data_IF_841971026135
#
_entry.id   IF_841971026135
#
_cell.length_a   1.000
_cell.length_b   1.000
_cell.length_c   1.000
_cell.angle_alpha   90.00
_cell.angle_beta   90.00
_cell.angle_gamma   90.00
#
_symmetry.space_group_name_H-M   'P 1'
#
loop_
_entity.id
_entity.type
_entity.pdbx_description
1 polymer ?
#
# COMPACT_ATOMS: atom_id res chain seq x y z
N UNK A 1 6.33 16.10 0.55
CA UNK A 1 6.16 15.60 -1.08
C UNK A 1 5.76 14.37 -1.10
N UNK A 2 4.86 14.29 -2.27
CA UNK A 2 4.76 12.51 -2.44
C UNK A 2 5.44 11.65 -3.26
N UNK A 3 5.94 10.55 -2.44
CA UNK A 3 7.06 10.04 -3.03
C UNK A 3 6.60 8.12 -3.53
N UNK A 4 7.15 8.01 -5.15
CA UNK A 4 7.03 6.70 -5.44
C UNK A 4 7.78 5.82 -5.13
N UNK A 5 7.30 4.39 -4.35
CA UNK A 5 9.08 3.71 -3.76
C UNK A 5 8.74 1.55 -4.01
N UNK A 6 9.19 1.43 -4.42
CA UNK A 6 9.78 0.23 -5.05
C UNK A 6 10.73 -0.86 -4.18
N UNK A 7 10.06 -1.94 -4.56
CA UNK A 7 11.00 -2.44 -4.32
C UNK A 7 10.94 -4.37 -4.58
N UNK A 8 11.93 -5.05 -5.52
CA UNK A 8 11.95 -5.97 -6.03
C UNK A 8 12.64 -7.15 -4.89
N UNK A 9 11.38 -8.20 -4.72
CA UNK A 9 10.69 -9.17 -4.33
C UNK A 9 11.76 -10.75 -4.51
N UNK A 10 11.28 -10.13 -5.88
CA UNK A 10 11.58 -11.65 -6.53
C UNK A 10 10.49 -12.80 -6.21
N UNK A 11 11.03 -13.97 -6.28
CA UNK A 11 9.53 -15.06 -6.02
C UNK A 11 8.94 -15.31 -4.61
N UNK A 12 7.93 -15.43 -4.81
CA UNK A 12 6.85 -15.20 -3.37
C UNK A 12 5.67 -16.24 -3.70
N UNK A 13 5.82 -17.41 -2.35
CA UNK A 13 5.07 -18.16 -2.61
C UNK A 13 3.65 -17.52 -1.75
N UNK A 14 2.34 -18.61 -2.49
CA UNK A 14 1.01 -17.49 -1.98
C UNK A 14 0.67 -18.52 -0.95
N UNK A 15 -0.42 -18.18 -0.35
CA UNK A 15 -0.93 -19.01 1.04
C UNK A 15 -1.76 -20.68 -0.10
N UNK A 16 -2.09 -20.53 -0.54
CA UNK A 16 -3.15 -21.44 -1.32
C UNK A 16 -2.61 -22.75 -2.58
N UNK A 17 -0.94 -22.17 -2.40
CA UNK A 17 0.05 -22.77 -3.12
C UNK A 17 0.19 -21.68 -4.73
N UNK A 18 1.18 -22.29 -5.17
CA UNK A 18 1.80 -21.70 -6.62
C UNK A 18 2.43 -20.16 -5.86
N UNK A 19 3.12 -19.47 -7.39
CA UNK A 19 3.92 -18.39 -6.57
C UNK A 19 3.64 -17.32 -7.66
N UNK A 20 4.19 -15.86 -7.35
CA UNK A 20 4.07 -14.82 -7.68
C UNK A 20 5.81 -15.02 -8.18
N UNK A 21 5.99 -14.44 -9.52
CA UNK A 21 7.65 -14.65 -10.17
C UNK A 21 8.09 -13.18 -10.55
N UNK A 22 8.97 -12.99 -10.15
CA UNK A 22 9.93 -11.51 -10.30
C UNK A 22 8.86 -10.51 -9.52
N UNK A 23 8.20 -10.91 -8.51
CA UNK A 23 7.43 -9.74 -7.88
C UNK A 23 8.38 -8.71 -7.08
N UNK A 24 7.35 -7.35 -7.78
CA UNK A 24 7.39 -5.86 -7.27
C UNK A 24 6.27 -5.71 -6.35
N UNK A 25 6.81 -4.64 -5.03
CA UNK A 25 5.77 -3.91 -4.20
C UNK A 25 6.13 -2.36 -4.42
N UNK A 26 4.95 -2.01 -4.31
CA UNK A 26 5.04 -0.69 -4.98
C UNK A 26 4.09 -0.01 -4.08
N UNK A 27 4.38 1.54 -3.90
CA UNK A 27 3.67 2.16 -2.68
C UNK A 27 4.17 3.76 -2.99
N UNK A 28 3.30 4.32 -2.13
CA UNK A 28 3.13 5.79 -2.54
C UNK A 28 3.22 6.37 -1.04
N UNK A 29 4.33 7.26 -0.61
CA UNK A 29 4.71 7.93 0.27
C UNK A 29 3.87 9.62 0.42
N UNK A 30 2.98 10.14 1.15
CA UNK A 30 2.88 11.22 1.37
C UNK A 30 3.10 11.99 2.88
N UNK A 31 3.08 13.14 3.53
CA UNK A 31 3.33 13.91 4.44
C UNK A 31 5.02 13.75 4.71
N UNK A 32 5.00 13.83 5.70
CA UNK A 32 6.31 14.09 6.54
C UNK A 32 7.44 13.18 6.61
N UNK A 33 8.30 12.62 6.11
CA UNK A 33 9.42 11.50 6.25
C UNK A 33 9.55 10.96 7.46
N UNK A 34 9.83 11.72 8.84
CA UNK A 34 9.71 11.22 10.22
C UNK A 34 8.83 11.22 10.75
N UNK A 35 7.20 11.16 10.39
CA UNK A 35 5.76 11.56 10.90
C UNK A 35 5.73 9.79 11.37
N UNK A 36 4.79 9.51 11.94
CA UNK A 36 4.23 7.72 12.23
C UNK A 36 3.44 7.74 11.23
N UNK A 37 4.11 6.34 10.22
CA UNK A 37 2.87 5.73 9.48
C UNK A 37 2.24 5.27 9.58
N UNK A 38 0.82 5.38 9.02
CA UNK A 38 -0.34 5.10 8.73
C UNK A 38 -0.68 4.63 7.12
N UNK A 39 -0.59 3.24 7.03
CA UNK A 39 -0.98 2.69 5.96
C UNK A 39 -2.30 2.48 5.27
N UNK A 40 -2.52 2.81 3.98
CA UNK A 40 -4.21 3.30 3.66
C UNK A 40 -4.36 2.69 2.43
N UNK A 41 -5.27 1.57 2.68
CA UNK A 41 -5.76 0.40 1.70
C UNK A 41 -7.12 0.75 0.88
N UNK A 42 -7.15 1.03 0.05
CA UNK A 42 -8.52 1.41 -0.93
C UNK A 42 -9.02 -0.11 -1.19
N UNK A 43 -10.60 -0.08 -2.21
CA UNK A 43 -10.83 -1.51 -2.43
C UNK A 43 -10.04 -2.07 -3.48
N UNK A 44 -10.13 -3.16 -4.57
CA UNK A 44 -9.31 -4.44 -5.42
C UNK A 44 -8.86 -3.49 -6.37
N UNK A 45 -9.63 -1.73 -7.05
CA UNK A 45 -9.29 -0.90 -7.73
C UNK A 45 -8.99 0.55 -7.86
N UNK A 46 -8.32 0.40 -6.32
CA UNK A 46 -7.79 1.30 -5.80
C UNK A 46 -6.30 1.36 -5.75
N UNK A 47 -5.19 2.57 -5.93
CA UNK A 47 -3.57 2.21 -6.15
C UNK A 47 -3.27 3.23 -5.57
N UNK A 48 -2.14 3.03 -5.26
CA UNK A 48 -1.48 4.16 -4.12
C UNK A 48 -1.67 5.45 -4.19
N UNK A 49 -2.30 6.12 -5.34
CA UNK A 49 -2.61 7.40 -5.43
C UNK A 49 -3.54 8.13 -4.81
N UNK A 50 -3.15 7.88 -3.17
CA UNK A 50 -4.30 8.23 -1.95
C UNK A 50 -4.64 9.00 -2.26
N UNK A 51 -3.74 10.26 -1.92
CA UNK A 51 -3.78 11.88 -1.71
C UNK A 51 -3.45 12.42 -2.67
N UNK A 52 -3.68 13.88 -2.82
CA UNK A 52 -3.51 14.68 -3.80
C UNK A 52 -1.74 15.38 -4.02
N UNK A 53 -1.47 15.05 -5.49
CA UNK A 53 -0.19 15.35 -5.39
C UNK A 53 0.14 16.18 -6.67
N UNK A 54 0.97 17.49 -6.29
CA UNK A 54 1.29 18.39 -7.68
C UNK A 54 1.61 18.12 -9.11
N UNK A 55 2.08 16.59 -9.12
CA UNK A 55 2.54 15.83 -10.48
C UNK A 55 1.42 15.00 -11.06
N UNK A 56 0.67 14.39 -10.03
CA UNK A 56 -0.24 13.71 -10.72
C UNK A 56 -1.53 13.91 -10.59
N UNK A 57 -1.73 14.74 -9.80
CA UNK A 57 -3.48 15.37 -9.21
C UNK A 57 -4.07 14.76 -8.31
N UNK A 58 -5.06 14.37 -8.52
CA UNK A 58 -5.92 14.68 -7.34
C UNK A 58 -6.06 12.76 -7.05
N UNK A 59 -5.81 12.62 -5.85
CA UNK A 59 -5.96 11.33 -5.01
C UNK A 59 -7.64 10.45 -5.05
N UNK A 60 -7.75 9.35 -4.88
CA UNK A 60 -9.07 8.66 -5.17
C UNK A 60 -9.67 9.19 -3.33
N UNK A 61 -8.83 9.31 -2.30
CA UNK A 61 -9.31 10.17 -0.99
C UNK A 61 -8.87 11.27 -0.59
N UNK A 62 -8.60 11.93 -1.17
CA UNK A 62 -8.38 13.28 -0.86
C UNK A 62 -9.13 14.24 -0.10
N UNK A 63 -10.78 14.04 -0.17
CA UNK A 63 -11.46 14.33 0.72
C UNK A 63 -10.89 14.18 2.39
N UNK A 64 -10.87 13.17 3.00
CA UNK A 64 -10.63 12.79 3.86
C UNK A 64 -8.60 12.50 4.28
N UNK A 65 -7.53 12.45 3.11
CA UNK A 65 -6.33 12.39 3.12
C UNK A 65 -5.78 13.55 2.67
N UNK A 66 -5.37 14.43 3.58
CA UNK A 66 -4.72 15.78 3.48
C UNK A 66 -4.31 16.72 4.58
N UNK A 67 -3.31 17.50 4.37
CA UNK A 67 -2.75 18.44 5.61
C UNK A 67 -4.52 18.86 5.92
N UNK A 68 -3.81 18.70 7.71
CA UNK A 68 -5.13 18.63 8.46
C UNK A 68 -6.54 18.34 8.18
N UNK A 69 -6.53 17.11 7.73
CA UNK A 69 -7.33 16.89 7.40
C UNK A 69 -7.96 15.48 8.16
N UNK A 70 -8.81 14.13 8.07
CA UNK A 70 -9.38 13.35 8.93
C UNK A 70 -7.77 12.29 9.04
N UNK A 71 -6.91 12.34 7.77
CA UNK A 71 -6.05 11.24 7.86
C UNK A 71 -4.83 12.65 7.97
N UNK A 72 -4.77 13.02 8.62
CA UNK A 72 -4.06 14.42 8.49
C UNK A 72 -2.23 14.14 8.30
N UNK A 73 -2.21 14.34 7.12
CA UNK A 73 -0.80 14.45 5.92
C UNK A 73 0.14 15.39 7.04
N UNK A 74 -0.36 16.56 7.66
CA UNK A 74 0.66 17.29 8.18
C UNK A 74 0.77 17.09 9.72
N UNK A 75 0.49 15.72 10.22
CA UNK A 75 1.12 14.80 11.43
C UNK A 75 1.31 13.22 11.43
N UNK A 76 0.97 12.46 10.42
CA UNK A 76 1.18 11.05 9.93
C UNK A 76 1.98 11.27 8.40
N UNK A 77 3.18 10.29 8.42
CA UNK A 77 3.38 9.91 7.17
C UNK A 77 2.11 8.78 6.56
N UNK A 78 1.74 9.02 5.33
CA UNK A 78 0.40 8.19 4.99
C UNK A 78 1.30 6.93 3.60
N UNK A 79 1.19 5.67 3.74
CA UNK A 79 1.71 5.07 2.64
C UNK A 79 0.45 4.34 1.49
N UNK A 80 0.18 5.01 0.79
CA UNK A 80 -1.03 3.67 -0.36
C UNK A 80 0.45 2.69 -0.73
N UNK A 81 -0.70 2.01 -1.36
CA UNK A 81 -0.07 0.60 -1.82
C UNK A 81 -0.97 0.16 -2.86
N UNK A 82 -0.07 -0.71 -3.97
CA UNK A 82 -0.89 -1.27 -5.13
C UNK A 82 -1.59 -2.92 -4.97
N UNK A 83 -2.34 -3.25 -5.07
CA UNK A 83 -2.40 -4.75 -5.03
C UNK A 83 -1.92 -5.66 -5.87
N UNK A 84 -1.67 -6.76 -5.53
CA UNK A 84 -0.70 -7.86 -6.88
C UNK A 84 -2.52 -8.28 -7.58
N UNK A 85 -1.76 -9.15 -8.40
CA UNK A 85 -0.83 -9.08 -9.37
C UNK A 85 -0.44 -7.72 -10.02
N UNK A 86 0.53 -7.25 -9.90
CA UNK A 86 0.42 -5.72 -10.86
C UNK A 86 1.07 -6.48 -11.94
N UNK A 87 1.05 -5.43 -13.10
CA UNK A 87 1.47 -5.53 -14.81
C UNK A 87 1.00 -7.12 -15.25
N UNK A 88 0.01 -7.89 -15.09
CA UNK A 88 -0.47 -9.02 -16.01
C UNK A 88 -0.25 -10.32 -15.88
N UNK A 89 1.19 -10.43 -14.51
CA UNK A 89 1.70 -11.65 -14.01
C UNK A 89 0.98 -12.10 -13.18
N UNK A 90 -0.20 -12.87 -13.67
CA UNK A 90 -1.06 -13.83 -12.94
C UNK A 90 -0.58 -15.17 -12.20
N UNK A 91 -0.68 -15.33 -10.83
CA UNK A 91 -0.16 -16.91 -10.12
C UNK A 91 -0.62 -17.81 -10.85
N UNK A 92 -0.17 -19.37 -11.07
CA UNK A 92 -1.33 -20.16 -11.06
C UNK A 92 -2.48 -20.41 -10.50
N UNK A 93 -2.08 -19.87 -9.02
CA UNK A 93 -3.34 -20.08 -8.11
C UNK A 93 -4.13 -18.36 -7.42
N UNK A 94 -5.13 -18.80 -6.91
CA UNK A 94 -5.64 -17.29 -6.59
C UNK A 94 -5.26 -16.81 -5.05
N UNK A 95 -4.79 -15.96 -5.13
CA UNK A 95 -4.21 -15.16 -4.36
C UNK A 95 -5.30 -14.64 -2.95
N UNK A 96 -5.00 -14.49 -2.16
CA UNK A 96 -5.94 -14.27 -0.94
C UNK A 96 -5.82 -12.96 -0.37
N UNK A 97 -6.07 -12.41 0.85
CA UNK A 97 -6.03 -11.20 1.40
C UNK A 97 -4.82 -11.51 2.55
N UNK A 98 -4.21 -12.68 2.83
CA UNK A 98 -2.98 -12.67 3.39
C UNK A 98 -2.07 -12.65 2.64
N UNK A 99 -2.14 -13.12 1.41
CA UNK A 99 -0.93 -12.40 0.49
C UNK A 99 -0.37 -11.52 0.30
N UNK A 100 -1.45 -10.30 0.14
CA UNK A 100 -1.41 -9.07 0.25
C UNK A 100 -0.83 -8.24 1.23
N UNK A 101 -1.56 -9.39 2.54
CA UNK A 101 -0.98 -8.38 3.77
C UNK A 101 0.36 -8.85 4.14
N UNK A 102 0.58 -9.79 3.72
CA UNK A 102 2.49 -10.24 3.22
C UNK A 102 2.85 -9.40 2.48
N UNK A 103 2.95 -8.92 1.36
CA UNK A 103 3.02 -7.80 0.37
C UNK A 103 3.26 -6.37 0.82
N UNK A 104 2.23 -6.26 1.66
CA UNK A 104 2.39 -4.69 2.45
C UNK A 104 3.64 -4.86 3.32
N UNK A 105 3.59 -6.08 4.73
CA UNK A 105 5.11 -6.07 5.41
C UNK A 105 6.24 -6.02 4.56
N UNK A 106 6.41 -7.05 3.01
CA UNK A 106 7.37 -6.66 2.71
C UNK A 106 8.08 -5.36 1.98
N UNK A 107 7.01 -4.44 2.08
CA UNK A 107 6.97 -2.91 1.22
C UNK A 107 7.27 -1.89 2.36
N UNK A 108 6.96 -2.53 3.73
CA UNK A 108 7.18 -2.11 5.11
C UNK A 108 8.75 -2.21 5.24
N UNK A 109 9.03 -3.81 5.21
CA UNK A 109 10.34 -3.89 5.43
C UNK A 109 11.66 -3.11 4.52
N UNK A 110 11.10 -3.15 3.57
CA UNK A 110 12.14 -2.25 2.37
C UNK A 110 12.38 -0.71 3.03
N UNK A 111 11.56 -0.59 3.23
CA UNK A 111 11.20 1.10 3.98
C UNK A 111 11.42 1.15 5.12
N UNK A 112 12.20 0.30 6.02
CA UNK A 112 12.68 0.03 7.52
C UNK A 112 11.77 0.84 8.25
N UNK A 113 10.43 0.22 8.35
CA UNK A 113 9.04 0.62 9.36
C UNK A 113 8.76 -0.94 9.78
N UNK A 114 9.20 -0.64 10.76
CA UNK A 114 9.02 -1.32 11.84
C UNK A 114 7.61 -1.68 12.60
N UNK A 115 6.96 -0.11 12.56
CA UNK A 115 5.54 -0.14 13.43
C UNK A 115 4.83 0.97 12.59
N UNK A 116 3.57 0.57 12.56
CA UNK A 116 2.72 1.58 11.95
C UNK A 116 1.66 2.10 13.07
N UNK A 117 1.30 3.40 12.94
CA UNK A 117 0.60 4.07 13.70
C UNK A 117 -0.63 3.41 13.73
N UNK A 118 -1.27 3.30 12.56
CA UNK A 118 -2.60 2.88 12.24
C UNK A 118 -2.55 2.08 10.67
N UNK A 119 -3.66 1.03 10.29
CA UNK A 119 -3.68 0.49 8.87
C UNK A 119 -4.99 0.88 8.85
N UNK A 120 -5.43 1.93 7.61
CA UNK A 120 -7.38 1.97 7.43
C UNK A 120 -7.52 1.01 6.09
N UNK A 121 -8.46 0.64 6.10
CA UNK A 121 -8.64 -0.38 4.64
C UNK A 121 -10.12 -0.02 4.48
N UNK A 122 -10.62 0.10 2.79
CA UNK A 122 -12.10 -0.17 2.51
C UNK A 122 -12.13 -1.43 1.81
N UNK A 123 -13.39 -2.17 1.87
CA UNK A 123 -14.05 -2.78 1.21
C UNK A 123 -12.80 -4.07 1.31
N UNK A 124 -11.71 -4.37 -0.09
CA UNK A 124 -11.17 -5.22 -0.24
C UNK A 124 -9.62 -4.67 0.31
N UNK A 125 -9.50 -3.69 1.00
CA UNK A 125 -8.03 -2.92 1.56
C UNK A 125 -8.49 -2.99 2.92
N UNK A 126 -10.01 -3.35 3.32
CA UNK A 126 -10.51 -3.45 4.72
C UNK A 126 -10.54 -4.47 4.98
N UNK A 127 -10.40 -5.71 4.25
CA UNK A 127 -10.49 -7.20 4.61
C UNK A 127 -9.23 -7.55 4.30
N UNK A 128 -7.88 -7.00 4.12
CA UNK A 128 -6.69 -7.23 3.81
C UNK A 128 -6.03 -6.78 5.50
N UNK A 129 -6.38 -5.38 5.83
CA UNK A 129 -6.13 -4.80 7.02
C UNK A 129 -6.07 -5.75 8.28
N UNK A 130 -7.20 -6.33 8.10
CA UNK A 130 -7.27 -7.51 9.26
C UNK A 130 -6.77 -8.98 9.30
N UNK A 131 -5.79 -9.08 8.49
CA UNK A 131 -5.35 -10.25 8.24
C UNK A 131 -3.46 -10.20 9.06
#
# INVERSE_FOLDING_TARGET
MAQDVEFEIGNVSLERGGRLTDDRVTGRLYGHVQAPVIVVLGGISATRHVADDPVRGTGWWSPLVHDGGPVDTGRFQVLGYDFAPVAGKFPDSSMTTGDQAGRIKLLLDGLGIDRVAAIIGASYGGMTALR
#
